data_IF_374101941478
#
_entry.id   IF_374101941478
#
_cell.length_a   1.000
_cell.length_b   1.000
_cell.length_c   1.000
_cell.angle_alpha   90.00
_cell.angle_beta   90.00
_cell.angle_gamma   90.00
#
_symmetry.space_group_name_H-M   'P 1'
#
loop_
_entity.id
_entity.type
_entity.pdbx_description
1 polymer ?
#
# COMPACT_ATOMS: atom_id res chain seq x y z
N UNK A 1 -13.31 23.79 -5.20
CA UNK A 1 -12.16 23.94 -6.06
C UNK A 1 -10.55 23.80 -5.33
N UNK A 2 -10.12 22.99 -5.60
CA UNK A 2 -8.33 22.92 -4.72
C UNK A 2 -7.40 23.85 -5.44
N UNK A 3 -6.55 23.89 -4.62
CA UNK A 3 -5.46 24.86 -5.05
C UNK A 3 -5.08 24.72 -6.27
N UNK A 4 -4.39 25.15 -7.62
CA UNK A 4 -3.63 25.23 -8.15
C UNK A 4 -2.73 25.13 -8.41
N UNK A 5 -1.61 24.22 -9.14
CA UNK A 5 -0.61 23.97 -8.84
C UNK A 5 -0.41 22.47 -7.88
N UNK A 6 -0.88 21.68 -7.23
CA UNK A 6 -0.32 20.39 -6.45
C UNK A 6 -0.32 19.32 -7.76
N UNK A 7 0.82 18.93 -7.50
CA UNK A 7 1.04 17.61 -8.81
C UNK A 7 0.87 16.48 -7.89
N UNK A 8 0.89 15.34 -8.37
CA UNK A 8 0.38 14.09 -8.18
C UNK A 8 1.69 12.98 -8.83
N UNK A 9 2.72 13.09 -8.28
CA UNK A 9 3.56 12.19 -8.91
C UNK A 9 2.75 10.27 -8.88
N UNK A 10 2.65 9.84 -10.03
CA UNK A 10 2.15 8.12 -9.99
C UNK A 10 3.11 7.48 -11.03
N UNK A 11 2.92 6.28 -10.28
CA UNK A 11 3.79 5.40 -10.84
C UNK A 11 3.22 3.78 -11.02
N UNK A 12 2.24 3.61 -11.82
CA UNK A 12 1.44 2.33 -11.89
C UNK A 12 2.00 1.44 -12.69
N UNK A 13 1.96 0.06 -12.26
CA UNK A 13 2.35 -1.15 -12.49
C UNK A 13 1.11 -2.30 -12.33
N UNK A 14 1.38 -3.69 -13.34
CA UNK A 14 1.16 -4.85 -12.87
C UNK A 14 2.02 -5.70 -12.80
N UNK A 15 1.96 -7.29 -12.96
CA UNK A 15 2.57 -8.35 -13.43
C UNK A 15 3.34 -8.34 -14.53
N UNK A 16 2.87 -7.51 -15.54
CA UNK A 16 2.83 -7.61 -16.74
C UNK A 16 3.24 -6.59 -17.47
N UNK A 17 3.04 -5.79 -17.18
CA UNK A 17 3.16 -4.21 -17.60
C UNK A 17 2.76 -2.98 -16.74
N UNK A 18 3.92 -1.76 -17.13
CA UNK A 18 4.69 -1.09 -16.39
C UNK A 18 4.01 0.35 -17.31
N UNK A 19 3.23 1.15 -16.45
CA UNK A 19 2.63 2.36 -17.36
C UNK A 19 3.68 3.85 -17.19
N UNK A 20 4.82 3.63 -16.83
CA UNK A 20 5.58 4.34 -16.07
C UNK A 20 5.32 5.59 -15.44
N UNK A 21 6.41 6.56 -15.11
CA UNK A 21 5.90 7.25 -14.10
C UNK A 21 5.22 8.76 -15.13
N UNK A 22 4.04 9.51 -14.10
CA UNK A 22 3.51 10.32 -14.55
C UNK A 22 3.46 11.41 -13.31
N UNK A 23 2.84 12.80 -13.83
CA UNK A 23 2.45 13.63 -13.03
C UNK A 23 1.05 14.45 -13.67
N UNK A 24 -0.06 13.87 -12.68
CA UNK A 24 -1.26 14.26 -12.59
C UNK A 24 -1.24 15.53 -11.91
N UNK A 25 -1.91 17.03 -12.54
CA UNK A 25 -1.82 18.53 -11.78
C UNK A 25 -3.86 17.89 -11.19
N UNK A 26 -3.67 18.91 -10.36
CA UNK A 26 -4.33 18.83 -8.86
C UNK A 26 -5.91 19.53 -10.56
N UNK A 27 -6.95 18.72 -10.54
CA UNK A 27 -7.75 18.68 -11.12
C UNK A 27 -7.67 18.12 -12.85
N UNK A 28 -7.29 17.15 -12.62
CA UNK A 28 -6.83 16.80 -14.55
C UNK A 28 -6.95 15.03 -14.03
N UNK A 29 -7.16 14.20 -15.09
CA UNK A 29 -7.73 13.01 -14.88
C UNK A 29 -5.99 12.19 -15.98
N UNK A 30 -6.02 10.94 -15.03
CA UNK A 30 -5.42 10.31 -16.14
C UNK A 30 -6.24 9.02 -16.18
N UNK A 31 -5.95 8.72 -17.15
CA UNK A 31 -6.63 7.27 -18.02
C UNK A 31 -5.98 6.41 -18.52
N UNK A 32 -5.87 4.58 -17.99
CA UNK A 32 -5.42 3.74 -18.69
C UNK A 32 -6.64 2.75 -18.62
N UNK A 33 -5.78 1.61 -19.98
CA UNK A 33 -6.75 0.61 -19.81
C UNK A 33 -6.07 -0.69 -19.45
N UNK A 34 -6.64 -1.48 -18.30
CA UNK A 34 -6.31 -2.54 -17.68
C UNK A 34 -6.65 -3.46 -18.46
N UNK A 35 -6.00 -4.77 -19.14
CA UNK A 35 -6.87 -5.82 -19.82
C UNK A 35 -6.99 -6.64 -18.85
N UNK A 36 -7.96 -7.45 -18.47
CA UNK A 36 -7.86 -8.41 -17.74
C UNK A 36 -7.60 -10.03 -18.10
N UNK A 37 -6.62 -10.75 -17.97
CA UNK A 37 -6.44 -11.89 -18.67
C UNK A 37 -7.06 -12.51 -16.96
N UNK A 38 -8.18 -13.94 -17.78
CA UNK A 38 -8.53 -14.79 -17.05
C UNK A 38 -7.73 -15.84 -16.58
N UNK A 39 -7.24 -15.77 -15.35
CA UNK A 39 -6.36 -16.78 -14.59
C UNK A 39 -5.21 -15.74 -14.07
N UNK A 40 -4.96 -14.69 -13.90
CA UNK A 40 -4.11 -14.06 -13.73
C UNK A 40 -4.55 -13.81 -12.38
N UNK A 41 -3.57 -12.80 -11.42
CA UNK A 41 -3.74 -11.91 -9.90
C UNK A 41 -4.64 -10.92 -10.61
N UNK A 42 -4.47 -10.23 -11.83
CA UNK A 42 -4.63 -9.29 -12.31
C UNK A 42 -4.83 -7.82 -11.45
N UNK A 43 -3.65 -7.49 -10.75
CA UNK A 43 -3.59 -6.71 -9.86
C UNK A 43 -2.76 -5.35 -10.57
N UNK A 44 -3.35 -4.28 -10.04
CA UNK A 44 -2.43 -3.00 -10.81
C UNK A 44 -2.38 -2.21 -9.63
N UNK A 45 -1.12 -2.11 -9.14
CA UNK A 45 -0.97 -0.75 -8.15
C UNK A 45 -0.26 0.32 -8.74
N UNK A 46 -0.21 1.49 -7.68
CA UNK A 46 0.25 2.58 -7.92
C UNK A 46 1.04 2.98 -6.48
N UNK A 47 2.15 3.79 -6.81
CA UNK A 47 2.93 4.60 -5.99
C UNK A 47 2.78 5.86 -6.55
N UNK A 48 2.11 6.79 -5.37
CA UNK A 48 1.79 7.52 -5.32
C UNK A 48 2.47 9.02 -4.45
N UNK A 49 2.98 10.17 -4.96
CA UNK A 49 3.76 11.25 -4.02
C UNK A 49 3.43 12.41 -4.50
N UNK A 50 2.85 13.28 -3.32
CA UNK A 50 2.41 14.66 -3.58
C UNK A 50 3.60 15.43 -3.16
N UNK A 51 3.91 16.14 -4.21
CA UNK A 51 4.53 17.06 -4.21
C UNK A 51 5.91 17.02 -3.44
N UNK A 52 6.88 16.14 -3.25
CA UNK A 52 8.19 15.05 -3.02
C UNK A 52 7.87 15.00 -1.59
N UNK A 53 6.95 15.24 -0.92
CA UNK A 53 7.02 14.56 0.77
C UNK A 53 5.88 13.80 1.45
N UNK A 54 5.00 13.45 0.89
CA UNK A 54 3.61 12.51 0.97
C UNK A 54 3.29 11.27 0.22
N UNK A 55 3.50 10.20 0.55
CA UNK A 55 3.20 9.10 -0.56
C UNK A 55 2.70 8.06 0.19
N UNK A 56 2.38 6.65 -0.80
CA UNK A 56 1.91 5.46 -0.59
C UNK A 56 1.96 4.41 -1.85
N UNK A 57 2.14 3.04 -1.69
CA UNK A 57 1.68 2.31 -2.40
C UNK A 57 -0.08 1.76 -2.09
N UNK A 58 -0.22 1.94 -3.38
CA UNK A 58 -2.21 1.26 -3.77
C UNK A 58 -2.16 0.53 -4.42
N UNK A 59 -2.71 -0.48 -4.15
CA UNK A 59 -3.79 -1.40 -4.82
C UNK A 59 -4.86 -0.63 -5.66
N UNK A 60 -4.66 -0.27 -7.04
CA UNK A 60 -6.01 0.68 -8.18
C UNK A 60 -6.93 0.02 -8.36
N UNK A 61 -6.25 -1.23 -8.43
CA UNK A 61 -7.25 -2.09 -9.37
C UNK A 61 -6.80 -3.48 -8.82
N UNK A 62 -7.71 -4.86 -7.83
CA UNK A 62 -7.30 -6.05 -7.58
C UNK A 62 -9.25 -6.62 -8.38
N UNK A 63 -9.04 -7.55 -9.58
CA UNK A 63 -9.65 -7.82 -10.24
C UNK A 63 -10.75 -8.56 -9.01
N UNK A 64 -10.33 -9.82 -8.23
CA UNK A 64 -11.52 -9.76 -6.85
C UNK A 64 -11.99 -9.55 -6.31
N UNK A 65 -11.86 -8.14 -5.90
CA UNK A 65 -12.15 -6.90 -5.26
C UNK A 65 -12.87 -6.11 -6.23
N UNK A 66 -12.88 -5.80 -7.05
CA UNK A 66 -13.45 -4.86 -8.06
C UNK A 66 -13.77 -4.98 -9.14
N UNK A 67 -13.70 -5.81 -9.47
CA UNK A 67 -14.17 -6.28 -11.15
C UNK A 67 -15.91 -5.96 -10.45
N UNK A 68 -16.52 -6.34 -9.69
CA UNK A 68 -17.92 -6.36 -9.13
C UNK A 68 -17.98 -4.96 -8.79
N UNK A 69 -17.38 -4.17 -8.76
CA UNK A 69 -17.24 -2.81 -8.21
C UNK A 69 -17.52 -1.92 -9.12
N UNK A 70 -16.84 -2.08 -10.45
CA UNK A 70 -16.73 -0.88 -11.31
C UNK A 70 -18.12 -1.00 -11.97
N UNK A 71 -18.55 0.20 -12.49
CA UNK A 71 -19.71 0.24 -13.20
C UNK A 71 -18.86 0.65 -14.78
N UNK A 72 -19.59 -0.37 -15.76
CA UNK A 72 -19.72 -0.33 -16.76
C UNK A 72 -18.46 -0.65 -17.47
N UNK A 73 -17.30 -1.35 -16.58
CA UNK A 73 -15.41 -1.72 -16.85
C UNK A 73 -15.11 -0.84 -16.63
N UNK A 74 -15.28 0.24 -16.22
CA UNK A 74 -14.64 1.33 -15.56
C UNK A 74 -14.60 1.57 -13.67
N UNK A 75 -13.58 1.47 -13.75
CA UNK A 75 -13.28 2.11 -12.10
C UNK A 75 -12.41 3.17 -12.10
N UNK A 76 -13.56 3.79 -11.10
CA UNK A 76 -12.83 5.90 -11.18
C UNK A 76 -12.37 5.92 -9.92
N UNK A 77 -11.16 6.30 -9.66
CA UNK A 77 -10.42 6.93 -8.35
C UNK A 77 -10.37 8.04 -8.24
N UNK A 78 -11.05 8.84 -7.51
CA UNK A 78 -10.60 10.53 -6.70
C UNK A 78 -9.65 10.34 -5.91
N UNK A 79 -8.36 10.84 -6.20
CA UNK A 79 -7.29 11.18 -5.10
C UNK A 79 -7.29 13.02 -4.71
N UNK A 80 -7.94 12.85 -3.21
CA UNK A 80 -7.89 14.58 -2.86
C UNK A 80 -6.91 14.11 -1.66
N UNK A 81 -6.92 15.42 -0.89
CA UNK A 81 -5.44 15.83 -0.24
C UNK A 81 -6.01 15.31 1.48
N UNK A 82 -7.10 14.40 1.54
CA UNK A 82 -7.07 13.65 2.19
C UNK A 82 -6.96 12.20 2.46
N UNK A 83 -7.19 11.58 1.23
CA UNK A 83 -6.81 10.73 1.05
C UNK A 83 -7.39 10.22 -0.56
N UNK A 84 -7.84 8.49 -0.58
CA UNK A 84 -7.89 8.50 -2.22
C UNK A 84 -9.42 7.79 -1.81
N UNK A 85 -10.74 8.10 -2.94
CA UNK A 85 -11.84 7.56 -2.73
C UNK A 85 -11.92 7.26 -4.29
N UNK A 86 -13.02 5.85 -4.18
CA UNK A 86 -13.09 4.64 -4.94
C UNK A 86 -14.77 5.92 -5.42
N UNK A 87 -14.76 5.66 -6.96
CA UNK A 87 -16.30 6.25 -7.04
C UNK A 87 -17.07 4.10 -7.44
N UNK A 88 -18.09 4.51 -6.21
CA UNK A 88 -18.54 3.14 -6.21
C UNK A 88 -20.61 3.76 -6.03
N UNK A 89 -21.68 3.12 -7.38
CA UNK A 89 -22.95 3.54 -7.33
C UNK A 89 -23.30 4.87 -7.14
N UNK A 90 -22.04 5.79 -8.22
CA UNK A 90 -22.22 7.06 -8.05
C UNK A 90 -21.97 8.28 -6.55
N UNK A 91 -21.40 6.93 -5.54
CA UNK A 91 -20.82 8.04 -4.73
C UNK A 91 -19.14 7.45 -4.42
N UNK A 92 -18.97 8.69 -4.18
CA UNK A 92 -17.25 8.47 -3.49
C UNK A 92 -17.06 7.93 -1.73
N UNK A 93 -16.28 6.55 -2.00
CA UNK A 93 -16.15 6.12 -0.70
C UNK A 93 -14.65 5.92 -0.10
N UNK A 94 -14.52 6.52 0.64
CA UNK A 94 -12.91 6.88 1.09
C UNK A 94 -12.19 4.87 1.06
N UNK A 95 -11.09 4.61 0.69
CA UNK A 95 -10.65 3.54 0.57
C UNK A 95 -9.50 3.42 1.53
N UNK A 96 -8.73 4.67 1.65
CA UNK A 96 -7.12 5.03 2.32
C UNK A 96 -7.28 6.63 2.30
N UNK A 97 -6.88 6.97 3.63
CA UNK A 97 -6.01 8.53 3.67
C UNK A 97 -4.84 8.33 2.34
N UNK A 98 -4.46 9.34 2.34
CA UNK A 98 -3.16 9.72 1.60
C UNK A 98 -1.83 9.75 2.56
N UNK A 99 -2.83 10.33 3.81
CA UNK A 99 -2.00 10.38 5.22
C UNK A 99 -2.26 9.04 5.60
N UNK A 100 -1.49 8.31 5.30
CA UNK A 100 -1.49 6.82 6.05
C UNK A 100 -0.02 7.13 7.16
N UNK A 101 -0.81 6.88 8.76
CA UNK A 101 -0.37 7.98 9.43
C UNK A 101 1.03 8.94 9.33
N UNK A 102 1.38 9.50 8.26
CA UNK A 102 2.44 10.11 8.61
C UNK A 102 3.84 8.75 8.68
N UNK A 103 4.79 9.05 7.56
CA UNK A 103 6.37 8.16 8.05
C UNK A 103 6.22 8.05 9.63
N UNK A 104 5.78 7.45 10.22
CA UNK A 104 6.81 7.27 11.52
C UNK A 104 8.26 6.99 11.74
N UNK A 105 8.81 8.35 11.78
CA UNK A 105 10.48 8.07 12.00
C UNK A 105 10.68 6.98 13.16
N UNK A 106 10.57 6.15 12.84
CA UNK A 106 11.26 5.03 13.75
C UNK A 106 12.80 5.63 14.12
N UNK A 107 13.35 5.94 15.15
CA UNK A 107 15.03 6.12 15.22
C UNK A 107 15.58 4.73 15.27
N UNK A 108 16.71 4.63 14.65
CA UNK A 108 17.53 3.57 13.94
C UNK A 108 17.31 2.30 15.82
N UNK A 109 16.83 1.15 15.89
CA UNK A 109 16.76 0.86 17.46
C UNK A 109 15.72 0.33 18.10
N UNK A 110 14.52 1.14 17.60
CA UNK A 110 13.24 1.55 18.06
C UNK A 110 12.36 0.31 17.58
N UNK A 111 11.55 -0.23 18.39
CA UNK A 111 10.45 -1.43 18.18
C UNK A 111 9.38 -0.81 17.14
N UNK A 112 8.75 -1.07 16.44
CA UNK A 112 7.34 -0.68 16.13
C UNK A 112 6.44 -1.91 16.35
N UNK A 113 5.44 -1.57 16.73
CA UNK A 113 4.27 -2.42 17.65
C UNK A 113 3.07 -1.56 16.92
N UNK A 114 2.28 -2.85 16.22
CA UNK A 114 1.17 -2.71 15.98
C UNK A 114 -0.25 -3.59 16.12
N UNK A 115 -1.48 -3.30 16.99
CA UNK A 115 -2.56 -4.49 17.19
C UNK A 115 -3.52 -4.35 15.75
N UNK A 116 -3.58 -5.28 15.51
CA UNK A 116 -4.18 -5.40 14.06
C UNK A 116 -5.33 -6.58 14.17
N UNK A 117 -6.72 -6.26 14.30
CA UNK A 117 -7.75 -7.66 14.87
C UNK A 117 -7.54 -8.87 14.11
N UNK A 118 -7.07 -10.04 14.44
CA UNK A 118 -6.63 -10.83 13.51
C UNK A 118 -8.10 -12.13 13.41
N UNK A 119 -8.91 -11.62 12.00
CA UNK A 119 -9.87 -12.17 11.45
C UNK A 119 -9.81 -13.16 10.66
N UNK A 120 -9.69 -14.46 11.33
CA UNK A 120 -9.26 -16.32 11.39
C UNK A 120 -10.07 -16.46 10.33
N UNK A 121 -11.31 -16.06 9.72
CA UNK A 121 -12.21 -16.79 8.87
C UNK A 121 -11.80 -16.37 7.86
N UNK A 122 -10.87 -15.05 7.21
CA UNK A 122 -10.35 -14.59 5.78
C UNK A 122 -8.86 -15.01 5.59
N UNK A 123 -8.08 -14.97 4.85
CA UNK A 123 -6.85 -14.95 4.50
C UNK A 123 -6.45 -13.42 4.98
N UNK A 124 -6.68 -13.49 5.44
CA UNK A 124 -6.08 -11.95 6.36
C UNK A 124 -4.24 -12.09 6.09
N UNK A 125 -3.93 -11.02 5.24
CA UNK A 125 -2.80 -10.35 4.77
C UNK A 125 -2.75 -9.04 5.18
N UNK A 126 -1.72 -8.42 6.15
CA UNK A 126 -1.60 -6.77 6.37
C UNK A 126 0.04 -6.77 6.28
N UNK A 127 0.08 -5.64 5.60
CA UNK A 127 1.52 -5.23 4.70
C UNK A 127 1.54 -3.94 5.47
N UNK A 128 3.06 -3.34 5.27
CA UNK A 128 3.57 -2.06 5.44
C UNK A 128 4.63 -1.59 3.96
N UNK A 129 4.48 -0.63 3.51
CA UNK A 129 5.89 0.35 2.88
C UNK A 129 6.89 0.85 4.13
N UNK A 130 7.66 0.30 3.60
CA UNK A 130 8.43 0.70 4.79
C UNK A 130 9.61 1.95 3.85
N UNK A 131 10.06 2.99 4.42
CA UNK A 131 11.58 3.56 3.81
C UNK A 131 12.83 3.89 4.98
N UNK A 132 13.71 3.63 4.16
CA UNK A 132 14.74 4.26 5.30
C UNK A 132 15.32 5.26 4.52
N UNK A 133 14.61 5.86 5.21
CA UNK A 133 15.17 7.61 4.63
C UNK A 133 14.63 8.30 3.42
N UNK A 134 14.91 9.03 2.44
CA UNK A 134 14.39 9.59 1.22
C UNK A 134 14.45 8.22 0.24
N UNK A 135 15.08 7.66 0.05
CA UNK A 135 15.93 6.80 -1.70
C UNK A 135 15.67 5.58 -1.74
N UNK A 136 15.32 4.56 -0.30
CA UNK A 136 14.95 3.10 -0.46
C UNK A 136 13.89 2.94 0.15
N UNK A 137 13.20 1.87 -0.69
CA UNK A 137 11.84 2.08 -0.14
C UNK A 137 11.07 0.28 -0.84
N UNK A 138 10.55 -0.53 0.24
CA UNK A 138 10.01 -1.83 -0.07
C UNK A 138 8.34 -2.03 0.36
N UNK A 139 7.63 -3.03 -0.37
CA UNK A 139 6.42 -3.24 0.50
C UNK A 139 6.89 -4.80 1.19
N UNK A 140 6.33 -4.97 1.83
CA UNK A 140 6.60 -5.95 3.19
C UNK A 140 5.23 -6.58 3.43
N UNK A 141 5.05 -7.34 3.17
CA UNK A 141 3.86 -8.42 3.88
C UNK A 141 4.31 -8.80 5.16
N UNK A 142 3.66 -7.90 6.24
CA UNK A 142 4.14 -7.63 7.55
C UNK A 142 3.26 -9.09 8.61
N UNK A 143 2.15 -9.78 8.40
CA UNK A 143 1.48 -10.45 8.10
C UNK A 143 0.98 -10.97 7.39
N UNK A 144 0.88 -12.34 7.50
CA UNK A 144 -0.12 -13.85 6.45
C UNK A 144 -0.45 -14.34 8.09
N UNK A 145 -1.65 -14.96 7.47
CA UNK A 145 -2.23 -15.43 8.42
C UNK A 145 -1.54 -16.84 8.83
N UNK A 146 -1.55 -17.60 7.41
CA UNK A 146 -0.89 -18.89 7.16
C UNK A 146 0.74 -19.01 7.68
N UNK A 147 1.06 -18.20 7.88
CA UNK A 147 2.66 -18.00 7.73
C UNK A 147 3.04 -17.40 9.27
N UNK A 148 2.05 -16.37 9.50
CA UNK A 148 2.64 -15.67 11.29
C UNK A 148 2.11 -15.94 12.23
N UNK A 149 0.01 -16.37 12.30
CA UNK A 149 -0.62 -16.30 13.11
C UNK A 149 -0.06 -17.22 14.97
N UNK A 150 0.68 -17.81 14.29
CA UNK A 150 1.71 -18.98 15.30
C UNK A 150 2.93 -18.47 15.80
N UNK A 151 3.57 -17.41 15.52
CA UNK A 151 4.54 -16.63 15.89
C UNK A 151 4.13 -15.27 16.82
N UNK A 152 3.05 -14.38 16.31
CA UNK A 152 2.25 -13.62 17.30
C UNK A 152 1.62 -14.39 18.42
N UNK A 153 1.78 -13.33 19.51
CA UNK A 153 1.38 -13.28 20.60
C UNK A 153 0.26 -12.32 21.03
N UNK A 154 -0.60 -13.33 21.63
CA UNK A 154 -2.09 -12.03 22.01
C UNK A 154 -2.20 -11.04 20.92
N UNK A 155 -2.63 -11.51 19.43
CA UNK A 155 -2.73 -10.73 18.49
C UNK A 155 -1.90 -9.61 18.41
N UNK A 156 -0.75 -9.49 18.89
CA UNK A 156 0.68 -8.77 18.65
C UNK A 156 1.40 -9.53 17.98
N UNK A 157 1.72 -8.71 16.81
CA UNK A 157 3.19 -9.20 15.91
C UNK A 157 3.93 -7.79 16.50
N UNK A 158 5.36 -8.57 16.59
CA UNK A 158 6.68 -7.55 16.47
C UNK A 158 7.67 -7.23 15.51
N UNK A 159 7.48 -6.21 14.92
CA UNK A 159 8.78 -6.00 14.34
C UNK A 159 9.75 -4.67 14.87
N UNK A 160 10.91 -5.52 14.12
CA UNK A 160 12.01 -4.77 14.49
C UNK A 160 12.83 -4.37 13.41
N UNK A 161 12.83 -3.10 13.07
CA UNK A 161 13.97 -2.33 11.89
C UNK A 161 15.22 -2.16 12.32
N UNK A 162 16.31 -3.08 11.49
CA UNK A 162 17.98 -2.52 12.01
C UNK A 162 18.30 -1.99 11.13
N UNK A 163 19.55 -1.85 11.11
CA UNK A 163 20.49 -1.23 10.12
C UNK A 163 20.42 -1.81 8.73
N UNK A 164 20.76 -3.27 9.00
CA UNK A 164 20.37 -3.75 7.73
C UNK A 164 19.43 -4.86 7.03
N UNK A 165 18.27 -4.80 8.05
CA UNK A 165 16.98 -5.33 7.57
C UNK A 165 15.78 -5.03 8.64
N UNK A 166 14.79 -6.02 8.29
CA UNK A 166 13.48 -6.07 9.27
C UNK A 166 13.77 -7.19 9.98
N UNK A 167 13.80 -7.56 11.34
CA UNK A 167 13.28 -8.64 12.01
C UNK A 167 11.90 -8.84 12.63
N UNK A 168 11.71 -10.03 12.81
CA UNK A 168 10.39 -10.69 13.39
C UNK A 168 10.28 -11.04 14.72
N UNK A 169 9.58 -10.25 15.41
CA UNK A 169 9.83 -11.09 16.59
C UNK A 169 9.27 -13.02 16.99
N UNK A 170 10.12 -13.95 16.80
CA UNK A 170 9.86 -15.37 17.28
C UNK A 170 10.19 -16.02 18.38
N UNK A 171 8.80 -16.36 19.09
CA UNK A 171 9.09 -16.15 20.63
C UNK A 171 9.81 -15.58 21.54
N UNK A 172 11.09 -15.58 22.26
CA UNK A 172 12.28 -14.61 22.08
C UNK A 172 13.51 -14.68 21.49
N UNK A 173 13.36 -14.61 20.35
CA UNK A 173 14.05 -14.26 19.05
C UNK A 173 13.85 -13.23 17.97
N UNK A 174 14.70 -12.13 17.73
CA UNK A 174 14.42 -11.74 16.08
C UNK A 174 15.19 -12.55 15.05
N UNK A 175 14.32 -12.85 14.13
CA UNK A 175 14.54 -13.44 13.42
C UNK A 175 14.58 -12.35 12.09
N UNK A 176 15.76 -12.34 11.09
CA UNK A 176 15.65 -11.76 9.97
C UNK A 176 14.97 -11.97 9.00
N UNK A 177 13.96 -11.23 7.99
CA UNK A 177 13.28 -11.35 7.61
C UNK A 177 13.46 -10.89 5.76
N UNK A 178 13.95 -9.82 6.10
CA UNK A 178 13.98 -8.79 4.77
C UNK A 178 15.21 -8.06 4.54
N UNK A 179 16.20 -8.15 3.95
CA UNK A 179 17.33 -7.14 3.57
C UNK A 179 17.11 -5.75 3.34
N UNK A 180 17.23 -4.74 3.67
CA UNK A 180 17.00 -3.19 3.36
C UNK A 180 18.08 -3.32 1.54
N UNK A 181 16.97 -3.14 0.38
CA UNK A 181 17.68 -3.23 -1.08
C UNK A 181 18.46 -1.75 -0.85
N UNK A 182 19.88 -2.30 -0.85
CA UNK A 182 20.49 -1.06 -1.28
C UNK A 182 20.77 -0.20 -2.56
#
# INVERSE_FOLDING_TARGET
MGPLGVELNVHCRSDHKDLGPQIILSGNLFTWTAPVVVRESNTWWCDMTWASAHGGHFDMFVVKRDAQRCSEERCIWEARRDGLYFAYDDQYVFQSPCEDLGPQIIPSGNLLTWKAPIVARKSTTRWCDMTWGCTHGGHFDMFVVKRDAQRCRNEVCVWEARRDGLYFADKDQYVFQFPWLY
#
